data_IF_532361129040
#
_entry.id   IF_532361129040
#
_cell.length_a   1.000
_cell.length_b   1.000
_cell.length_c   1.000
_cell.angle_alpha   90.00
_cell.angle_beta   90.00
_cell.angle_gamma   90.00
#
_symmetry.space_group_name_H-M   'P 1'
#
loop_
_entity.id
_entity.type
_entity.pdbx_description
1 polymer ?
#
# COMPACT_ATOMS: atom_id res chain seq x y z
N UNK A 1 4.12 55.69 27.17
CA UNK A 1 5.37 55.04 27.13
C UNK A 1 4.90 52.96 26.92
N UNK A 2 3.91 52.69 27.94
CA UNK A 2 3.80 51.62 28.17
C UNK A 2 3.18 51.02 26.81
N UNK A 3 2.12 51.72 26.39
CA UNK A 3 1.15 50.97 25.14
C UNK A 3 2.17 51.47 23.59
N UNK A 4 3.20 52.14 23.04
CA UNK A 4 3.80 52.28 22.35
C UNK A 4 4.57 50.98 22.21
N UNK A 5 5.36 50.15 23.28
CA UNK A 5 6.22 49.09 22.99
C UNK A 5 5.03 48.38 23.30
N UNK A 6 4.16 48.71 23.43
CA UNK A 6 3.29 46.57 23.07
C UNK A 6 2.67 46.94 21.96
N UNK A 7 3.12 48.24 21.00
CA UNK A 7 2.39 48.20 19.56
C UNK A 7 3.56 47.86 18.98
N UNK A 8 4.55 48.13 19.13
CA UNK A 8 6.17 47.88 18.42
C UNK A 8 6.08 46.41 18.30
N UNK A 9 6.32 45.41 20.07
CA UNK A 9 6.01 44.33 20.01
C UNK A 9 5.71 43.61 19.27
N UNK A 10 3.80 43.67 19.08
CA UNK A 10 2.63 42.92 18.29
C UNK A 10 3.44 43.22 16.78
N UNK A 11 3.69 44.44 16.36
CA UNK A 11 4.02 44.54 14.85
C UNK A 11 5.22 43.59 14.52
N UNK A 12 6.39 43.44 15.08
CA UNK A 12 7.34 42.65 15.06
C UNK A 12 7.20 41.71 15.06
N UNK A 13 6.08 41.13 16.38
CA UNK A 13 5.70 39.21 15.85
C UNK A 13 5.09 39.38 14.92
N UNK A 14 3.92 40.52 14.63
CA UNK A 14 3.13 40.03 13.30
C UNK A 14 4.20 40.28 11.76
N UNK A 15 4.76 40.84 11.91
CA UNK A 15 5.69 40.91 10.61
C UNK A 15 7.01 39.53 11.08
N UNK A 16 7.06 39.25 12.25
CA UNK A 16 7.76 37.97 12.01
C UNK A 16 6.83 36.51 12.07
N UNK A 17 5.79 36.35 12.76
CA UNK A 17 4.82 35.44 11.91
C UNK A 17 4.65 35.59 10.47
N UNK A 18 4.10 37.16 10.02
CA UNK A 18 4.18 36.95 7.96
C UNK A 18 5.31 36.49 7.50
N UNK A 19 7.08 36.55 8.42
CA UNK A 19 7.94 36.03 7.47
C UNK A 19 8.05 34.61 8.16
N UNK A 20 7.42 34.30 8.93
CA UNK A 20 7.56 32.84 8.78
C UNK A 20 6.30 32.02 7.96
N UNK A 21 5.56 32.92 7.99
CA UNK A 21 4.05 32.49 6.75
C UNK A 21 4.24 32.57 5.11
N UNK A 22 5.52 33.74 4.90
CA UNK A 22 5.95 33.97 3.92
C UNK A 22 7.10 33.05 3.73
N UNK A 23 7.82 32.23 4.68
CA UNK A 23 8.69 31.28 4.66
C UNK A 23 8.61 29.82 3.92
N UNK A 24 7.16 29.77 3.81
CA UNK A 24 6.60 28.55 3.33
C UNK A 24 6.04 28.63 1.91
N UNK A 25 7.71 29.05 1.33
CA UNK A 25 7.12 28.52 -0.39
C UNK A 25 6.87 27.96 -0.53
N UNK A 26 5.69 27.04 -1.19
CA UNK A 26 4.83 26.16 -1.85
C UNK A 26 5.48 26.31 -3.54
N UNK A 27 6.94 26.11 -3.59
CA UNK A 27 7.33 26.08 -5.10
C UNK A 27 8.02 24.79 -5.26
N UNK A 28 7.75 23.82 -6.15
CA UNK A 28 8.14 22.66 -6.88
C UNK A 28 9.56 22.97 -6.02
N UNK A 29 10.49 21.83 -5.81
CA UNK A 29 11.56 21.97 -5.68
C UNK A 29 12.35 21.47 -7.17
N UNK A 30 13.19 22.53 -8.21
CA UNK A 30 13.56 22.20 -9.32
C UNK A 30 14.96 21.21 -8.72
N UNK A 31 14.97 19.50 -9.02
CA UNK A 31 15.66 18.72 -8.71
C UNK A 31 16.98 18.54 -9.95
N UNK A 32 18.09 18.90 -9.85
CA UNK A 32 19.31 18.62 -10.75
C UNK A 32 19.00 17.03 -10.72
N UNK A 33 19.54 16.70 -11.43
CA UNK A 33 19.72 15.23 -11.39
C UNK A 33 21.08 14.83 -12.15
N UNK A 34 21.77 14.59 -11.24
CA UNK A 34 23.72 14.23 -11.42
C UNK A 34 23.49 12.67 -11.35
N UNK A 35 24.16 11.88 -12.97
CA UNK A 35 24.25 10.20 -12.91
C UNK A 35 25.58 10.42 -13.15
N UNK A 36 26.11 9.61 -12.83
CA UNK A 36 27.63 9.20 -12.83
C UNK A 36 27.77 8.00 -12.54
N UNK A 37 28.46 7.12 -14.09
CA UNK A 37 28.55 5.64 -13.97
C UNK A 37 29.95 5.08 -14.23
N UNK A 38 30.23 4.11 -13.67
CA UNK A 38 31.77 3.84 -13.18
C UNK A 38 31.47 2.37 -13.71
N UNK A 39 32.48 2.46 -14.89
CA UNK A 39 32.76 0.93 -15.48
C UNK A 39 34.16 0.09 -14.89
N UNK A 40 33.66 -1.14 -15.11
CA UNK A 40 35.17 -2.06 -14.00
C UNK A 40 36.14 -2.59 -15.47
N UNK A 41 37.49 -3.31 -15.43
CA UNK A 41 38.19 -3.69 -16.04
C UNK A 41 37.20 -4.73 -17.01
N UNK A 42 36.23 -5.24 -16.23
CA UNK A 42 35.60 -6.29 -16.90
C UNK A 42 34.76 -6.20 -18.08
N UNK A 43 34.36 -5.00 -18.18
CA UNK A 43 33.72 -4.29 -19.45
C UNK A 43 34.84 -3.64 -20.38
N UNK A 44 36.01 -3.52 -20.53
CA UNK A 44 37.28 -3.53 -20.98
C UNK A 44 37.31 -4.76 -21.84
N UNK A 45 37.23 -5.48 -21.30
CA UNK A 45 37.43 -7.41 -21.97
C UNK A 45 36.39 -7.80 -22.51
N UNK A 46 35.03 -7.49 -22.36
CA UNK A 46 34.13 -7.32 -23.55
C UNK A 46 33.75 -6.72 -24.15
N UNK A 47 34.51 -5.39 -24.62
CA UNK A 47 34.13 -4.98 -25.98
C UNK A 47 35.39 -5.26 -26.71
N UNK A 48 36.29 -5.86 -26.18
CA UNK A 48 37.25 -6.13 -26.98
C UNK A 48 37.27 -8.30 -27.55
N UNK A 49 36.46 -8.73 -27.12
CA UNK A 49 35.83 -10.08 -27.73
C UNK A 49 34.72 -10.06 -28.23
N UNK A 50 34.33 -9.44 -29.45
CA UNK A 50 33.62 -9.61 -30.29
C UNK A 50 31.71 -9.29 -30.02
N UNK A 51 31.33 -7.86 -29.66
CA UNK A 51 30.09 -8.04 -31.32
C UNK A 51 29.68 -6.48 -31.02
N UNK A 52 30.41 -5.77 -29.99
CA UNK A 52 30.27 -3.97 -30.40
C UNK A 52 31.10 -3.08 -30.89
N UNK A 53 31.60 -4.12 -31.76
CA UNK A 53 32.92 -3.44 -32.21
C UNK A 53 32.97 -1.98 -33.39
N UNK A 54 31.34 -1.36 -33.72
CA UNK A 54 30.60 0.13 -33.83
C UNK A 54 30.48 0.90 -33.16
N UNK A 55 30.47 0.40 -31.49
CA UNK A 55 29.82 1.40 -30.49
C UNK A 55 30.85 1.93 -29.44
N UNK A 56 32.43 0.99 -29.80
CA UNK A 56 33.14 0.93 -28.05
C UNK A 56 34.55 2.04 -28.26
N UNK A 57 34.30 3.13 -27.69
CA UNK A 57 35.10 3.42 -26.62
C UNK A 57 34.26 3.20 -25.26
N UNK A 58 34.98 2.56 -24.68
CA UNK A 58 33.80 2.34 -22.77
C UNK A 58 33.52 3.46 -22.38
N UNK A 59 34.07 4.62 -22.59
CA UNK A 59 33.46 6.54 -22.66
C UNK A 59 32.29 6.54 -23.27
N UNK A 60 32.19 6.20 -24.43
CA UNK A 60 31.16 6.57 -25.58
C UNK A 60 30.05 5.29 -24.79
N UNK A 61 29.88 4.64 -24.38
CA UNK A 61 29.27 3.28 -23.82
C UNK A 61 28.57 3.98 -22.18
N UNK A 62 29.08 4.35 -21.55
CA UNK A 62 29.24 4.79 -20.43
C UNK A 62 27.79 6.15 -20.70
N UNK A 63 29.19 7.24 -21.47
CA UNK A 63 28.22 8.40 -21.55
C UNK A 63 27.09 8.17 -22.42
N UNK A 64 26.63 7.40 -22.91
CA UNK A 64 25.38 6.91 -23.88
C UNK A 64 24.39 6.49 -22.77
N UNK A 65 24.53 5.58 -22.49
CA UNK A 65 23.65 5.49 -20.86
C UNK A 65 23.72 6.19 -19.63
N UNK A 66 24.23 7.47 -19.92
CA UNK A 66 24.72 8.57 -18.40
C UNK A 66 23.44 9.15 -19.18
N UNK A 67 23.61 9.89 -20.38
CA UNK A 67 22.59 10.71 -21.46
C UNK A 67 21.32 10.19 -21.42
N UNK A 68 20.68 8.70 -21.50
CA UNK A 68 19.71 8.35 -21.65
C UNK A 68 19.09 8.42 -20.43
N UNK A 69 19.54 7.61 -19.51
CA UNK A 69 19.20 8.01 -18.12
C UNK A 69 18.60 9.41 -17.72
N UNK A 70 19.68 10.46 -17.75
CA UNK A 70 19.58 11.77 -17.72
C UNK A 70 18.20 12.27 -18.25
N UNK A 71 17.90 11.56 -19.50
CA UNK A 71 16.98 11.98 -20.37
C UNK A 71 15.45 11.18 -19.92
N UNK A 72 15.58 9.98 -19.71
CA UNK A 72 14.58 9.77 -19.04
C UNK A 72 13.88 10.35 -17.66
N UNK A 73 14.85 10.27 -16.68
CA UNK A 73 14.32 11.38 -15.62
C UNK A 73 14.16 12.40 -15.68
N UNK A 74 14.49 13.21 -16.41
CA UNK A 74 13.95 15.00 -16.93
C UNK A 74 12.51 14.19 -17.44
N UNK A 75 12.41 13.22 -18.44
CA UNK A 75 10.61 13.17 -18.75
C UNK A 75 9.84 12.10 -17.77
N UNK A 76 10.70 12.17 -16.73
CA UNK A 76 9.79 11.57 -15.11
C UNK A 76 9.43 12.54 -14.56
N UNK A 77 8.29 12.65 -14.03
CA UNK A 77 8.19 13.75 -13.24
C UNK A 77 9.11 14.08 -11.41
N UNK A 78 10.47 13.82 -11.46
CA UNK A 78 10.95 14.03 -10.13
C UNK A 78 10.82 15.02 -9.55
N UNK A 79 9.87 16.23 -9.69
CA UNK A 79 9.18 16.90 -8.93
C UNK A 79 8.09 16.91 -8.44
N UNK A 80 7.28 15.91 -8.98
CA UNK A 80 6.62 15.15 -8.18
C UNK A 80 6.68 14.45 -6.68
N UNK A 81 7.37 13.69 -7.15
CA UNK A 81 8.30 13.23 -5.66
C UNK A 81 8.38 13.39 -4.51
N UNK A 82 8.55 14.83 -4.64
CA UNK A 82 8.98 15.79 -3.59
C UNK A 82 7.93 17.33 -3.04
N UNK A 83 7.24 17.33 -4.06
CA UNK A 83 6.27 18.25 -4.10
C UNK A 83 4.99 17.76 -3.18
N UNK A 84 4.21 18.70 -2.61
CA UNK A 84 2.98 18.76 -2.05
C UNK A 84 1.59 19.01 -2.98
N UNK A 85 1.76 19.89 -4.00
CA UNK A 85 1.05 20.48 -4.56
C UNK A 85 0.90 20.10 -6.65
N UNK A 86 0.04 19.85 -6.97
CA UNK A 86 -0.26 19.64 -8.58
C UNK A 86 -0.19 20.97 -9.39
N UNK A 87 0.83 21.35 -9.67
CA UNK A 87 1.08 22.73 -10.71
C UNK A 87 1.82 22.86 -12.24
N UNK A 88 1.00 22.93 -13.11
CA UNK A 88 2.10 22.71 -14.25
C UNK A 88 2.90 24.26 -14.35
N UNK A 89 4.03 23.69 -14.16
CA UNK A 89 5.48 24.79 -14.60
C UNK A 89 5.55 26.11 -15.43
N UNK A 90 5.41 26.95 -15.79
CA UNK A 90 6.07 28.08 -16.40
C UNK A 90 6.81 28.93 -15.87
N UNK A 91 8.31 28.77 -16.41
CA UNK A 91 9.25 29.92 -15.69
C UNK A 91 10.29 29.32 -14.78
N UNK A 92 11.58 29.43 -15.60
CA UNK A 92 12.86 29.16 -14.90
C UNK A 92 13.19 29.44 -13.58
N UNK A 93 13.35 28.71 -12.76
CA UNK A 93 13.48 28.63 -11.39
C UNK A 93 14.99 27.92 -11.31
N UNK A 94 16.00 28.29 -10.03
CA UNK A 94 17.34 27.08 -9.47
C UNK A 94 16.90 26.26 -9.05
N UNK A 95 17.54 25.49 -8.72
CA UNK A 95 17.61 23.48 -8.61
C UNK A 95 17.86 24.24 -7.18
N UNK A 96 16.36 23.70 -6.39
CA UNK A 96 16.64 23.64 -4.90
C UNK A 96 16.77 22.05 -4.08
N UNK A 97 17.24 21.31 -5.12
CA UNK A 97 17.54 19.93 -4.59
C UNK A 97 18.37 19.09 -5.92
N UNK A 98 18.92 18.33 -5.42
CA UNK A 98 19.88 17.25 -5.82
C UNK A 98 19.82 15.86 -5.96
N UNK A 99 19.40 15.17 -6.84
CA UNK A 99 19.52 13.42 -6.71
C UNK A 99 20.87 13.38 -7.53
N UNK A 100 21.75 12.74 -6.69
CA UNK A 100 22.88 12.48 -6.79
C UNK A 100 22.95 10.53 -6.98
N UNK A 101 23.00 10.44 -8.34
CA UNK A 101 22.71 8.82 -8.78
C UNK A 101 24.30 8.02 -9.13
N UNK A 102 24.68 7.09 -8.39
CA UNK A 102 25.78 6.47 -8.88
C UNK A 102 25.82 5.00 -9.54
N UNK A 103 26.02 4.66 -10.41
CA UNK A 103 25.95 3.27 -11.37
C UNK A 103 27.53 2.73 -10.86
N UNK A 104 27.53 1.50 -10.41
CA UNK A 104 28.65 0.41 -10.67
C UNK A 104 28.19 -0.33 -11.82
N UNK A 105 28.76 -0.59 -12.67
CA UNK A 105 28.63 -1.58 -13.59
C UNK A 105 29.81 -2.84 -13.44
N UNK A 106 28.86 -3.70 -12.95
CA UNK A 106 30.05 -4.93 -12.10
C UNK A 106 30.34 -6.06 -13.44
N UNK A 107 29.49 -6.74 -14.39
CA UNK A 107 29.09 -7.75 -15.30
C UNK A 107 28.12 -7.11 -16.37
N UNK A 108 28.88 -8.12 -17.77
CA UNK A 108 27.75 -7.89 -18.78
C UNK A 108 27.92 -9.69 -19.17
N UNK A 109 27.26 -10.61 -18.94
CA UNK A 109 27.20 -11.79 -19.69
C UNK A 109 25.99 -11.49 -20.75
N UNK A 110 26.30 -12.66 -21.77
CA UNK A 110 25.16 -13.94 -22.72
C UNK A 110 24.94 -14.52 -22.19
N UNK A 111 23.37 -14.54 -22.37
CA UNK A 111 22.53 -15.79 -21.68
C UNK A 111 21.63 -16.41 -22.74
N UNK A 112 22.40 -17.14 -22.99
CA UNK A 112 21.57 -18.30 -24.08
C UNK A 112 19.82 -19.20 -23.14
N UNK A 113 18.81 -19.40 -24.02
CA UNK A 113 17.80 -19.71 -23.68
C UNK A 113 17.40 -20.60 -25.10
N UNK A 114 17.17 -21.76 -24.34
CA UNK A 114 16.77 -22.71 -25.73
C UNK A 114 15.40 -22.83 -25.17
N UNK A 115 14.72 -22.63 -26.54
CA UNK A 115 12.86 -22.65 -26.60
C UNK A 115 12.34 -23.46 -27.77
N UNK A 116 11.57 -24.52 -26.96
CA UNK A 116 11.03 -25.59 -27.86
C UNK A 116 9.83 -25.52 -28.55
N UNK A 117 9.27 -24.31 -28.24
CA UNK A 117 7.76 -23.93 -28.72
C UNK A 117 8.16 -22.39 -29.27
N UNK A 118 7.02 -22.13 -30.39
CA UNK A 118 7.05 -20.79 -30.56
C UNK A 118 5.73 -20.21 -30.75
N UNK A 119 5.08 -19.42 -30.16
CA UNK A 119 4.12 -18.52 -30.02
C UNK A 119 3.67 -18.26 -32.01
N UNK A 120 2.56 -18.87 -32.24
CA UNK A 120 1.88 -18.39 -33.28
C UNK A 120 0.38 -18.72 -33.33
N UNK A 121 0.00 -17.03 -33.92
CA UNK A 121 -1.40 -16.59 -33.36
C UNK A 121 -2.59 -17.13 -34.61
N UNK A 122 -2.42 -17.88 -35.66
CA UNK A 122 -3.13 -17.77 -36.22
C UNK A 122 -3.02 -19.40 -36.79
N UNK A 123 -2.55 -20.47 -36.67
CA UNK A 123 -2.44 -22.14 -36.64
C UNK A 123 -1.45 -22.45 -36.28
N UNK A 124 -1.52 -22.84 -35.00
CA UNK A 124 -0.08 -23.66 -34.47
C UNK A 124 -0.99 -25.25 -34.37
N UNK A 125 -0.24 -26.05 -33.65
CA UNK A 125 -0.40 -27.37 -33.58
C UNK A 125 -0.55 -27.66 -32.01
N UNK A 126 0.13 -26.73 -31.40
CA UNK A 126 -0.11 -26.70 -29.76
C UNK A 126 -0.92 -25.59 -29.23
N UNK A 127 -1.43 -25.76 -27.64
CA UNK A 127 -1.65 -24.84 -26.81
C UNK A 127 -0.62 -24.83 -25.67
N UNK A 128 -0.60 -23.69 -25.28
CA UNK A 128 -0.31 -23.71 -23.85
C UNK A 128 -1.75 -23.57 -22.39
N UNK A 129 -1.07 -24.72 -22.21
CA UNK A 129 -2.35 -24.81 -20.69
C UNK A 129 -1.45 -25.64 -19.10
N UNK A 130 -1.92 -24.95 -18.35
CA UNK A 130 -1.71 -25.60 -16.88
C UNK A 130 -0.26 -25.88 -16.79
N UNK A 131 0.54 -25.13 -16.99
CA UNK A 131 2.17 -25.02 -17.51
C UNK A 131 2.52 -26.35 -18.53
N UNK A 132 1.82 -26.97 -19.43
CA UNK A 132 2.27 -27.78 -20.19
C UNK A 132 1.91 -27.66 -22.28
N UNK A 133 2.80 -27.76 -22.72
CA UNK A 133 2.32 -27.36 -24.23
C UNK A 133 1.51 -28.87 -24.69
N UNK A 134 0.36 -28.77 -24.67
CA UNK A 134 -1.15 -30.04 -25.26
C UNK A 134 -0.85 -29.80 -26.89
N UNK A 135 -0.66 -30.76 -27.62
CA UNK A 135 -1.40 -31.16 -28.95
C UNK A 135 -2.71 -31.39 -29.49
N UNK A 136 -3.01 -30.43 -30.39
CA UNK A 136 -4.61 -29.90 -29.85
C UNK A 136 -4.65 -30.07 -32.08
N UNK A 137 -6.38 -30.33 -31.79
CA UNK A 137 -6.76 -30.61 -33.19
C UNK A 137 -8.19 -29.53 -33.25
N UNK A 138 -8.25 -28.87 -33.95
CA UNK A 138 -9.10 -27.38 -34.24
C UNK A 138 -10.29 -28.25 -35.10
N UNK A 139 -11.56 -28.78 -34.50
CA UNK A 139 -12.88 -28.72 -35.31
C UNK A 139 -13.44 -27.84 -34.73
N UNK A 140 -14.74 -27.93 -36.08
CA UNK A 140 -16.17 -27.34 -36.21
C UNK A 140 -17.32 -27.35 -35.26
N UNK A 141 -18.00 -26.61 -34.81
CA UNK A 141 -19.02 -27.28 -33.85
C UNK A 141 -20.11 -26.95 -34.88
N UNK A 142 -20.81 -28.09 -35.20
CA UNK A 142 -22.13 -27.90 -36.30
C UNK A 142 -23.64 -28.17 -35.42
N UNK A 143 -24.72 -27.18 -35.15
CA UNK A 143 -25.66 -27.29 -34.81
C UNK A 143 -26.91 -27.84 -35.57
N UNK A 144 -27.86 -28.54 -35.14
CA UNK A 144 -28.53 -29.30 -36.11
C UNK A 144 -29.99 -28.18 -36.37
N UNK A 145 -30.15 -27.92 -37.58
CA UNK A 145 -31.17 -26.32 -37.30
C UNK A 145 -32.60 -27.32 -37.85
N UNK A 146 -32.89 -28.50 -37.31
CA UNK A 146 -33.78 -29.40 -38.16
C UNK A 146 -33.84 -30.10 -39.01
N UNK A 147 -33.29 -29.60 -40.29
CA UNK A 147 -32.95 -30.16 -41.52
C UNK A 147 -31.60 -30.40 -42.19
N UNK A 148 -30.58 -29.76 -41.96
CA UNK A 148 -29.39 -29.80 -41.68
C UNK A 148 -28.48 -29.61 -40.97
N UNK A 149 -27.25 -29.86 -40.38
CA UNK A 149 -25.97 -29.34 -39.39
C UNK A 149 -25.69 -28.52 -40.43
N UNK A 150 -25.34 -27.57 -39.94
CA UNK A 150 -25.07 -25.88 -40.05
C UNK A 150 -24.13 -25.59 -38.88
N UNK A 151 -22.93 -24.42 -39.44
CA UNK A 151 -21.83 -24.42 -38.72
C UNK A 151 -22.59 -23.33 -37.44
N UNK A 152 -21.90 -23.72 -36.45
CA UNK A 152 -22.52 -22.55 -35.43
C UNK A 152 -22.02 -21.76 -34.85
N UNK A 153 -22.77 -20.84 -34.60
CA UNK A 153 -21.72 -19.08 -34.65
C UNK A 153 -21.10 -19.00 -33.23
N UNK A 154 -21.23 -19.84 -32.11
CA UNK A 154 -20.32 -20.01 -31.46
C UNK A 154 -18.74 -21.11 -31.85
N UNK A 155 -18.09 -20.80 -32.68
CA UNK A 155 -16.98 -20.68 -33.12
C UNK A 155 -16.40 -22.19 -33.44
N UNK A 156 -15.15 -22.54 -33.82
CA UNK A 156 -14.13 -23.76 -34.02
C UNK A 156 -13.92 -23.55 -32.39
N UNK A 157 -13.76 -25.32 -31.96
CA UNK A 157 -13.41 -25.61 -31.07
C UNK A 157 -11.92 -26.21 -31.10
N UNK A 158 -11.02 -26.29 -29.92
CA UNK A 158 -9.52 -26.42 -30.01
C UNK A 158 -9.48 -28.38 -28.92
N UNK A 159 -9.91 -29.51 -29.83
CA UNK A 159 -9.63 -30.34 -29.00
C UNK A 159 -8.31 -30.80 -28.27
N UNK A 160 -7.70 -31.28 -27.32
CA UNK A 160 -6.12 -31.23 -26.05
C UNK A 160 -6.02 -33.09 -27.51
N UNK A 161 -5.07 -33.46 -27.06
CA UNK A 161 -4.80 -35.18 -27.19
C UNK A 161 -5.05 -35.69 -25.87
N UNK A 162 -5.37 -34.90 -25.12
CA UNK A 162 -5.71 -35.23 -23.36
C UNK A 162 -7.20 -35.33 -23.69
N UNK A 163 -7.68 -34.98 -24.04
CA UNK A 163 -9.63 -34.94 -24.60
C UNK A 163 -10.53 -33.80 -23.70
N UNK A 164 -9.35 -32.74 -23.75
CA UNK A 164 -10.35 -31.52 -23.03
C UNK A 164 -10.36 -30.79 -24.40
N UNK A 165 -11.24 -30.00 -23.74
CA UNK A 165 -11.77 -29.19 -24.76
C UNK A 165 -10.94 -27.48 -25.00
N UNK A 166 -10.43 -26.78 -25.50
CA UNK A 166 -10.17 -25.27 -25.23
C UNK A 166 -10.20 -24.39 -25.80
N UNK A 167 -10.06 -22.80 -25.64
CA UNK A 167 -10.36 -21.97 -26.13
C UNK A 167 -9.01 -21.40 -27.12
N UNK A 168 -9.29 -21.29 -28.32
CA UNK A 168 -8.37 -20.57 -29.33
C UNK A 168 -7.90 -19.57 -29.20
N UNK A 169 -7.43 -19.12 -28.17
CA UNK A 169 -6.66 -17.92 -28.17
C UNK A 169 -5.54 -17.73 -28.56
N UNK A 170 -4.51 -18.89 -28.08
CA UNK A 170 -2.89 -18.71 -28.37
C UNK A 170 -2.65 -20.41 -28.85
N UNK A 171 -1.91 -20.52 -30.22
CA UNK A 171 -1.69 -21.43 -30.24
C UNK A 171 -0.08 -21.61 -30.53
N UNK A 172 0.68 -22.62 -30.81
CA UNK A 172 2.38 -22.65 -30.68
C UNK A 172 2.29 -23.66 -31.79
N UNK A 173 3.46 -23.42 -31.70
CA UNK A 173 4.22 -24.28 -33.48
C UNK A 173 5.50 -25.01 -32.33
N UNK A 174 5.98 -26.30 -32.77
CA UNK A 174 6.76 -26.93 -32.09
C UNK A 174 8.68 -26.36 -33.34
N UNK A 175 9.03 -25.75 -32.63
CA UNK A 175 10.25 -25.22 -33.34
C UNK A 175 11.32 -24.87 -32.90
N UNK A 176 12.42 -25.86 -32.38
CA UNK A 176 13.29 -25.45 -31.41
C UNK A 176 14.15 -24.53 -31.84
N UNK A 177 14.42 -23.65 -31.12
CA UNK A 177 15.19 -22.27 -31.36
C UNK A 177 15.77 -22.17 -30.09
N UNK A 178 17.21 -20.90 -30.17
CA UNK A 178 17.60 -20.18 -28.76
C UNK A 178 17.75 -19.40 -28.93
N UNK A 179 16.77 -18.44 -27.93
CA UNK A 179 17.25 -17.00 -27.72
C UNK A 179 18.70 -16.52 -27.24
N UNK A 180 18.61 -15.19 -27.42
CA UNK A 180 20.01 -14.93 -26.95
C UNK A 180 19.66 -13.35 -25.92
N UNK A 181 20.39 -13.38 -25.06
CA UNK A 181 19.72 -11.99 -24.22
C UNK A 181 21.44 -12.17 -23.61
N UNK A 182 21.23 -10.25 -23.77
CA UNK A 182 22.53 -9.58 -22.71
C UNK A 182 21.71 -9.44 -21.71
N UNK A 183 22.74 -9.47 -20.46
CA UNK A 183 22.53 -9.35 -19.14
C UNK A 183 23.43 -9.00 -18.21
N UNK A 184 22.89 -7.33 -18.22
CA UNK A 184 23.95 -6.58 -17.19
C UNK A 184 23.73 -6.46 -15.78
N UNK A 185 24.87 -6.88 -15.39
CA UNK A 185 24.64 -6.90 -13.82
C UNK A 185 25.28 -5.83 -13.23
N UNK A 186 24.57 -4.81 -12.66
CA UNK A 186 24.88 -3.32 -11.65
C UNK A 186 24.74 -2.66 -10.32
N UNK A 187 25.58 -2.34 -9.73
CA UNK A 187 25.07 -1.67 -8.46
C UNK A 187 24.72 -0.34 -8.48
N UNK A 188 23.30 0.25 -8.12
CA UNK A 188 23.39 1.75 -8.05
C UNK A 188 22.92 2.02 -6.55
N UNK A 189 23.64 3.19 -6.59
CA UNK A 189 23.52 4.20 -4.96
C UNK A 189 23.09 5.24 -5.25
N UNK A 190 22.46 5.88 -4.70
CA UNK A 190 21.49 7.05 -4.53
C UNK A 190 21.73 7.99 -3.77
N UNK A 191 22.00 9.36 -3.76
CA UNK A 191 21.75 10.19 -2.36
C UNK A 191 20.78 11.57 -3.16
N UNK A 192 19.66 11.52 -2.73
CA UNK A 192 18.77 12.71 -2.79
C UNK A 192 18.86 13.85 -1.60
N UNK A 193 19.06 15.23 -1.72
CA UNK A 193 19.29 15.61 -1.01
C UNK A 193 18.92 17.10 -1.56
N UNK A 194 18.01 17.57 -0.25
CA UNK A 194 16.87 18.98 -0.52
C UNK A 194 17.98 20.27 0.64
N UNK A 195 17.97 21.24 -0.11
CA UNK A 195 18.44 22.11 0.66
C UNK A 195 19.93 22.01 1.11
N UNK A 196 20.54 21.41 1.18
CA UNK A 196 21.59 20.53 1.72
C UNK A 196 21.68 19.48 2.64
N UNK A 197 20.68 18.95 2.64
CA UNK A 197 20.47 18.01 3.68
C UNK A 197 19.69 16.72 3.01
N UNK A 198 20.97 15.75 3.40
CA UNK A 198 20.34 14.10 2.98
C UNK A 198 18.84 13.83 3.07
N UNK A 199 18.20 13.82 2.38
CA UNK A 199 16.63 13.21 2.73
C UNK A 199 16.54 11.95 2.38
N UNK A 200 17.04 11.23 1.45
CA UNK A 200 17.31 9.52 1.49
C UNK A 200 18.09 8.93 0.74
N UNK A 201 18.78 8.18 0.91
CA UNK A 201 20.32 7.27 0.25
C UNK A 201 20.01 5.86 0.57
N UNK A 202 20.22 4.97 -0.44
CA UNK A 202 20.20 3.73 -0.80
C UNK A 202 21.06 2.90 -1.90
N UNK A 203 21.28 2.03 -1.92
CA UNK A 203 22.09 1.01 -2.55
C UNK A 203 21.68 -0.33 -2.81
N UNK A 204 21.44 -0.90 -3.87
CA UNK A 204 20.68 -2.19 -4.42
C UNK A 204 21.61 -2.65 -5.83
N UNK A 205 21.42 -3.79 -6.14
CA UNK A 205 22.16 -4.50 -7.08
C UNK A 205 20.83 -4.61 -7.88
N UNK A 206 21.11 -4.71 -9.46
CA UNK A 206 20.24 -4.84 -10.55
C UNK A 206 20.79 -5.68 -11.52
N UNK A 207 19.57 -6.56 -11.89
CA UNK A 207 20.29 -7.45 -13.13
C UNK A 207 19.58 -7.11 -14.18
N UNK A 208 19.61 -6.92 -15.40
CA UNK A 208 18.59 -6.44 -16.76
C UNK A 208 19.30 -7.25 -17.47
N UNK A 209 18.09 -8.14 -18.26
CA UNK A 209 18.14 -8.95 -19.25
C UNK A 209 17.78 -8.53 -20.50
N UNK A 210 18.13 -8.04 -21.73
CA UNK A 210 18.18 -7.36 -23.26
C UNK A 210 17.71 -8.25 -23.77
N UNK A 211 16.91 -8.85 -24.79
CA UNK A 211 17.34 -9.70 -25.86
C UNK A 211 18.02 -8.97 -27.29
N UNK A 212 18.70 -9.58 -27.60
CA UNK A 212 19.79 -9.53 -28.63
C UNK A 212 19.10 -10.42 -30.02
N UNK A 213 19.00 -12.01 -29.54
CA UNK A 213 18.26 -12.45 -30.73
C UNK A 213 16.89 -13.00 -30.33
N UNK A 214 15.73 -12.48 -30.70
CA UNK A 214 14.51 -13.06 -30.72
C UNK A 214 14.11 -14.10 -31.59
N UNK A 215 13.22 -14.96 -32.13
CA UNK A 215 12.40 -15.47 -33.03
C UNK A 215 11.11 -15.38 -32.56
N UNK A 216 10.60 -15.01 -34.04
CA UNK A 216 9.41 -14.95 -34.32
C UNK A 216 8.96 -15.50 -35.33
N UNK A 217 7.56 -16.62 -35.24
CA UNK A 217 7.60 -17.36 -36.18
C UNK A 217 6.32 -16.12 -36.82
N UNK A 218 6.46 -16.46 -38.24
CA UNK A 218 5.78 -15.98 -39.11
C UNK A 218 4.56 -16.84 -40.04
N UNK A 219 3.54 -17.04 -39.69
CA UNK A 219 2.26 -18.06 -39.88
C UNK A 219 1.95 -18.24 -41.25
N UNK A 220 2.21 -16.96 -41.84
CA UNK A 220 1.77 -17.12 -43.43
C UNK A 220 2.69 -18.06 -44.18
N UNK A 221 4.32 -17.36 -43.67
CA UNK A 221 5.13 -18.52 -44.68
C UNK A 221 6.17 -19.49 -43.98
N UNK A 222 5.36 -19.89 -43.10
CA UNK A 222 5.35 -21.18 -42.33
C UNK A 222 7.36 -21.01 -41.63
N UNK A 223 7.46 -20.26 -41.85
CA UNK A 223 9.28 -19.99 -41.29
C UNK A 223 9.63 -19.14 -39.75
N UNK A 224 10.63 -19.28 -39.46
CA UNK A 224 10.99 -19.05 -38.08
C UNK A 224 11.79 -17.59 -38.57
N UNK A 225 11.45 -16.36 -38.15
CA UNK A 225 11.96 -15.54 -38.10
C UNK A 225 13.17 -15.00 -37.05
N UNK A 226 14.21 -14.97 -37.47
CA UNK A 226 15.54 -14.02 -36.34
C UNK A 226 15.57 -13.00 -36.60
N UNK A 227 15.12 -12.19 -35.15
CA UNK A 227 15.11 -10.60 -35.20
C UNK A 227 16.57 -10.16 -34.27
N UNK A 228 17.11 -9.61 -34.70
CA UNK A 228 18.60 -9.01 -34.35
C UNK A 228 18.29 -7.53 -33.87
N UNK A 229 18.37 -7.38 -32.73
CA UNK A 229 18.09 -5.99 -32.28
C UNK A 229 19.40 -5.20 -32.51
N UNK A 230 19.31 -4.01 -33.29
CA UNK A 230 20.29 -2.98 -33.11
C UNK A 230 21.04 -2.72 -32.00
N UNK A 231 21.99 -2.01 -31.86
CA UNK A 231 23.11 -2.17 -30.75
C UNK A 231 22.42 -0.81 -30.02
N UNK A 232 22.14 0.45 -30.57
CA UNK A 232 21.25 1.33 -30.14
C UNK A 232 20.10 1.16 -29.05
N UNK A 233 19.22 -0.28 -29.89
CA UNK A 233 18.07 -0.15 -29.09
C UNK A 233 18.37 -1.11 -27.69
N UNK A 234 19.20 -1.87 -28.04
CA UNK A 234 19.60 -2.30 -26.94
C UNK A 234 20.45 -1.57 -25.50
N UNK A 235 20.99 -0.23 -26.04
CA UNK A 235 21.56 0.47 -25.11
C UNK A 235 20.22 1.14 -23.93
N UNK A 236 19.02 1.76 -24.84
CA UNK A 236 17.69 2.05 -24.99
C UNK A 236 17.36 1.64 -23.96
N UNK A 237 16.92 0.05 -23.97
CA UNK A 237 16.43 -1.03 -23.48
C UNK A 237 17.16 -0.73 -22.13
N UNK A 238 18.57 -0.89 -22.04
CA UNK A 238 19.02 -1.00 -20.73
C UNK A 238 18.82 0.50 -20.01
N UNK A 239 18.97 1.37 -20.30
CA UNK A 239 18.83 2.56 -20.03
C UNK A 239 17.82 2.88 -18.99
N UNK A 240 16.38 2.20 -19.99
CA UNK A 240 14.99 2.24 -19.62
C UNK A 240 14.93 1.35 -18.48
N UNK A 241 15.73 0.18 -18.24
CA UNK A 241 15.22 -0.85 -17.20
C UNK A 241 15.70 -0.64 -15.85
N UNK A 242 17.27 0.02 -15.90
CA UNK A 242 17.69 0.81 -14.89
C UNK A 242 17.10 2.01 -14.78
N UNK A 243 16.86 2.87 -15.43
CA UNK A 243 15.84 4.08 -14.70
C UNK A 243 14.13 3.46 -13.88
N UNK A 244 13.67 2.76 -14.26
CA UNK A 244 12.42 1.99 -14.13
C UNK A 244 12.65 1.28 -12.91
N UNK A 245 13.54 0.58 -12.33
CA UNK A 245 14.00 -0.03 -11.17
C UNK A 245 14.49 1.03 -10.26
N UNK A 246 15.47 1.78 -10.37
CA UNK A 246 15.86 3.23 -9.90
C UNK A 246 14.20 4.47 -8.96
N UNK A 247 13.34 4.46 -10.34
CA UNK A 247 12.37 5.03 -10.20
C UNK A 247 11.69 4.27 -9.37
N UNK A 248 11.17 3.26 -8.99
CA UNK A 248 10.20 2.26 -8.66
C UNK A 248 10.28 2.32 -6.84
N UNK A 249 11.85 2.50 -6.71
CA UNK A 249 12.36 3.03 -5.92
C UNK A 249 12.72 4.07 -4.70
N UNK A 250 12.17 5.30 -5.70
CA UNK A 250 12.35 6.60 -5.94
C UNK A 250 10.63 6.86 -5.32
N UNK A 251 9.74 5.82 -6.41
CA UNK A 251 8.20 5.93 -6.18
C UNK A 251 7.38 5.59 -4.65
N UNK A 252 8.41 4.63 -4.04
CA UNK A 252 7.47 4.64 -2.53
C UNK A 252 7.91 5.74 -1.74
N UNK A 253 8.56 7.06 -2.34
CA UNK A 253 8.65 8.16 -1.48
C UNK A 253 7.49 9.01 -1.94
N UNK A 254 6.68 9.00 -2.99
CA UNK A 254 5.42 9.73 -3.49
C UNK A 254 4.60 9.41 -2.44
N UNK A 255 4.26 10.19 -1.54
CA UNK A 255 3.26 10.43 -1.04
C UNK A 255 1.75 11.05 -2.08
N UNK A 256 0.72 9.67 -2.20
CA UNK A 256 -0.15 10.06 -2.84
C UNK A 256 -1.21 11.32 -2.26
N UNK A 257 -1.64 12.34 -3.00
CA UNK A 257 -2.47 13.52 -2.67
C UNK A 257 -3.34 13.66 -3.47
N UNK A 258 -4.89 14.22 -2.78
CA UNK A 258 -6.09 14.24 -3.32
C UNK A 258 -6.71 14.93 -2.76
N UNK A 259 -8.19 15.20 -3.02
CA UNK A 259 -9.65 15.62 -2.58
C UNK A 259 -10.65 14.93 -2.38
N UNK A 260 -11.54 15.14 -1.52
CA UNK A 260 -12.72 14.41 -1.50
C UNK A 260 -13.47 14.98 -2.46
N UNK A 261 -14.22 13.70 -3.42
CA UNK A 261 -15.11 14.09 -4.52
C UNK A 261 -16.31 13.80 -4.48
N UNK A 262 -16.95 12.90 -3.45
CA UNK A 262 -17.91 12.45 -3.33
C UNK A 262 -17.92 11.65 -2.04
N UNK A 263 -18.95 12.39 -0.95
CA UNK A 263 -19.04 10.96 0.41
C UNK A 263 -20.58 10.43 -0.09
N UNK A 264 -20.75 9.27 0.43
CA UNK A 264 -21.61 8.17 0.59
C UNK A 264 -21.37 7.41 1.27
N UNK A 265 -21.71 8.18 2.98
CA UNK A 265 -21.36 7.08 4.15
C UNK A 265 -21.74 5.37 3.92
N UNK A 266 -20.74 4.78 4.59
CA UNK A 266 -19.65 4.67 4.64
C UNK A 266 -17.95 4.63 3.43
N UNK A 267 -18.97 5.16 2.57
CA UNK A 267 -18.18 5.44 1.35
C UNK A 267 -17.73 6.78 0.69
N UNK A 268 -16.36 6.92 0.83
CA UNK A 268 -15.59 8.38 0.15
C UNK A 268 -15.40 7.76 -1.47
N UNK A 269 -15.44 8.67 -2.34
CA UNK A 269 -14.54 9.14 -3.45
C UNK A 269 -13.85 10.01 -3.37
N UNK A 270 -12.46 9.37 -3.50
CA UNK A 270 -11.40 10.46 -3.71
C UNK A 270 -11.03 10.66 -4.77
N UNK A 271 -10.23 11.58 -6.09
CA UNK A 271 -10.27 12.73 -7.09
C UNK A 271 -8.74 11.86 -7.79
N UNK A 272 -8.21 10.62 -7.16
CA UNK A 272 -7.19 10.36 -7.28
C UNK A 272 -7.29 8.40 -7.27
N UNK A 273 -7.14 8.01 -8.87
CA UNK A 273 -6.97 6.42 -9.33
C UNK A 273 -5.95 5.81 -9.06
N UNK A 274 -6.19 4.52 -10.17
CA UNK A 274 -5.02 3.87 -10.52
C UNK A 274 -4.16 4.73 -11.81
N UNK A 275 -4.53 5.80 -12.33
CA UNK A 275 -3.28 6.41 -13.04
C UNK A 275 -2.54 6.78 -12.23
N UNK A 276 -3.12 7.53 -11.18
CA UNK A 276 -2.05 8.12 -10.07
C UNK A 276 -0.96 7.22 -8.95
N UNK A 277 -1.55 5.61 -9.20
CA UNK A 277 -0.48 5.40 -8.44
C UNK A 277 -1.47 4.60 -7.46
N UNK A 278 -2.71 4.52 -7.21
CA UNK A 278 -3.60 4.43 -5.91
C UNK A 278 -3.57 2.61 -6.03
N UNK A 279 -3.55 1.98 -4.91
CA UNK A 279 -3.78 0.52 -5.30
C UNK A 279 -5.29 -0.32 -4.18
N UNK A 280 -5.75 -0.38 -4.29
CA UNK A 280 -6.47 -1.14 -2.98
C UNK A 280 -6.02 -1.79 -1.67
N UNK A 281 -6.26 -1.69 -0.92
CA UNK A 281 -5.59 -1.48 0.35
C UNK A 281 -4.60 -0.31 0.81
N UNK A 282 -4.36 0.57 0.50
CA UNK A 282 -3.81 1.84 0.66
C UNK A 282 -4.66 2.79 1.68
N UNK A 283 -3.95 3.52 2.78
CA UNK A 283 -4.61 3.89 3.93
C UNK A 283 -4.41 5.71 3.36
N UNK A 284 -5.90 6.45 3.74
CA UNK A 284 -5.32 7.88 3.24
C UNK A 284 -5.85 8.75 4.14
N UNK A 285 -5.21 10.19 5.01
CA UNK A 285 -5.88 10.37 6.26
C UNK A 285 -6.79 11.85 5.41
N UNK A 286 -7.61 11.82 5.93
CA UNK A 286 -9.01 13.27 5.54
C UNK A 286 -8.48 14.40 6.37
N UNK A 287 -7.88 15.44 5.91
CA UNK A 287 -7.60 16.79 6.58
C UNK A 287 -8.55 17.76 6.62
N UNK A 288 -9.10 18.51 7.66
CA UNK A 288 -9.84 19.73 7.35
C UNK A 288 -8.62 20.99 7.94
N UNK A 289 -8.08 21.66 6.73
CA UNK A 289 -7.24 22.46 6.80
C UNK A 289 -6.17 21.29 7.44
N UNK A 290 -5.20 21.91 8.43
CA UNK A 290 -4.25 21.50 9.02
C UNK A 290 -4.51 19.97 10.08
N UNK A 291 -5.88 20.11 10.19
CA UNK A 291 -6.51 19.56 11.01
C UNK A 291 -6.78 17.90 10.84
N UNK A 292 -6.08 16.82 11.43
CA UNK A 292 -6.60 15.22 11.17
C UNK A 292 -7.90 15.12 11.23
N UNK A 293 -8.59 14.64 10.76
CA UNK A 293 -10.33 14.09 10.94
C UNK A 293 -10.92 12.93 10.81
N UNK A 294 -10.00 12.25 10.16
CA UNK A 294 -10.39 10.91 9.18
C UNK A 294 -9.66 10.18 8.67
N UNK A 295 -9.77 8.80 8.50
CA UNK A 295 -9.24 7.68 7.70
C UNK A 295 -9.76 6.80 7.39
N UNK A 296 -9.31 6.66 5.59
CA UNK A 296 -9.94 6.13 4.67
C UNK A 296 -8.76 5.25 4.08
N UNK A 297 -9.79 3.76 3.94
CA UNK A 297 -9.28 2.58 3.54
C UNK A 297 -9.49 2.67 1.62
N UNK A 298 -8.59 2.36 0.56
CA UNK A 298 -9.07 2.40 -0.73
C UNK A 298 -9.04 0.93 -0.58
N UNK A 299 -10.48 0.57 -1.49
CA UNK A 299 -11.11 -0.41 -1.49
C UNK A 299 -11.51 -1.11 -2.89
N UNK A 300 -11.79 0.29 -3.43
CA UNK A 300 -11.51 0.11 -5.61
C UNK A 300 -10.83 1.10 -5.42
N UNK A 301 -10.07 0.98 -7.08
CA UNK A 301 -9.71 1.59 -7.73
C UNK A 301 -10.03 2.16 -9.17
N UNK A 302 -10.58 2.88 -9.97
CA UNK A 302 -10.69 3.33 -11.57
C UNK A 302 -10.18 4.58 -12.12
N UNK A 303 -9.14 4.26 -13.00
CA UNK A 303 -8.79 5.31 -13.92
C UNK A 303 -8.26 6.65 -13.01
N UNK A 304 -9.36 8.03 -12.76
CA UNK A 304 -8.77 9.01 -11.86
C UNK A 304 -9.48 8.89 -10.29
N UNK A 305 -10.22 8.13 -10.14
CA UNK A 305 -11.21 7.72 -8.72
C UNK A 305 -10.64 6.53 -8.44
N UNK A 306 -10.63 6.67 -6.92
CA UNK A 306 -10.61 5.69 -5.85
C UNK A 306 -12.14 5.77 -4.75
N UNK A 307 -12.75 4.68 -4.94
CA UNK A 307 -13.64 4.13 -3.83
C UNK A 307 -12.96 3.91 -2.35
N UNK A 308 -13.20 4.16 -0.94
CA UNK A 308 -12.58 4.23 0.02
C UNK A 308 -13.84 4.21 0.78
N UNK A 309 -13.35 3.34 1.76
CA UNK A 309 -14.32 3.39 3.14
C UNK A 309 -13.72 4.02 4.24
N UNK A 310 -14.66 4.50 5.60
CA UNK A 310 -13.84 5.55 6.58
C UNK A 310 -13.60 3.86 7.25
N UNK A 311 -12.74 4.02 7.67
CA UNK A 311 -12.15 3.60 9.04
C UNK A 311 -11.83 3.92 10.31
N UNK A 312 -11.64 5.31 10.16
CA UNK A 312 -12.28 6.08 11.42
C UNK A 312 -12.32 7.54 11.22
N UNK A 313 -12.81 8.28 12.01
CA UNK A 313 -13.65 9.05 12.11
C UNK A 313 -13.77 10.11 13.37
N UNK A 314 -13.09 10.95 13.55
CA UNK A 314 -13.27 11.96 15.01
C UNK A 314 -14.64 11.85 15.09
N UNK A 315 -15.08 11.52 16.46
CA UNK A 315 -16.47 12.14 16.94
C UNK A 315 -16.93 13.53 16.68
N UNK A 316 -17.65 13.74 16.41
CA UNK A 316 -18.49 14.92 16.37
C UNK A 316 -18.03 15.97 14.97
N UNK A 317 -17.40 15.19 13.98
CA UNK A 317 -17.02 15.59 12.58
C UNK A 317 -17.45 14.89 11.49
N UNK A 318 -18.07 15.76 10.47
CA UNK A 318 -18.53 15.10 9.16
C UNK A 318 -17.72 15.20 7.94
N UNK A 319 -17.21 14.32 7.17
CA UNK A 319 -16.80 14.22 5.87
C UNK A 319 -17.21 15.27 4.80
N UNK A 320 -16.50 16.02 4.05
CA UNK A 320 -16.91 17.21 3.23
C UNK A 320 -16.40 16.93 2.14
N UNK A 321 -17.15 17.20 0.59
CA UNK A 321 -16.76 17.51 -0.48
C UNK A 321 -15.63 18.63 -0.23
N UNK A 322 -14.11 18.55 -0.85
CA UNK A 322 -13.26 19.49 -1.39
C UNK A 322 -12.19 19.70 0.05
N UNK A 323 -12.73 18.19 0.74
CA UNK A 323 -11.67 18.42 1.92
C UNK A 323 -9.84 17.35 1.28
N UNK A 324 -9.04 18.03 2.18
CA UNK A 324 -7.77 17.29 1.70
C UNK A 324 -7.33 15.70 1.95
N UNK A 325 -6.65 14.97 1.49
CA UNK A 325 -6.42 13.65 1.69
C UNK A 325 -4.85 13.20 1.39
N UNK A 326 -4.44 12.52 2.32
CA UNK A 326 -3.04 12.10 1.90
C UNK A 326 -2.39 10.79 2.36
N UNK A 327 -1.75 10.22 1.53
CA UNK A 327 -1.41 8.86 1.41
C UNK A 327 -0.68 8.95 3.20
N UNK A 328 -0.96 7.25 4.19
CA UNK A 328 -0.39 7.87 5.35
C UNK A 328 -0.14 6.04 5.87
N UNK A 329 0.57 5.61 6.66
CA UNK A 329 0.64 4.46 7.35
C UNK A 329 -1.16 4.58 8.08
N UNK A 330 -1.28 3.18 8.07
CA UNK A 330 -2.72 3.21 9.25
C UNK A 330 -2.21 3.25 10.29
N UNK A 331 -3.35 3.73 11.12
CA UNK A 331 -3.26 4.27 12.75
C UNK A 331 -3.63 3.33 12.99
N UNK A 332 -2.37 2.21 13.90
CA UNK A 332 -2.39 0.94 14.91
C UNK A 332 -3.35 1.42 16.35
N UNK A 333 -4.26 0.55 16.78
CA UNK A 333 -4.91 0.93 17.39
C UNK A 333 -4.69 -0.40 17.83
N UNK A 334 -4.75 -0.64 19.69
CA UNK A 334 -4.56 -1.85 20.25
C UNK A 334 -5.75 -1.96 21.04
N UNK A 335 -6.65 -3.54 20.67
CA UNK A 335 -8.16 -3.35 20.89
C UNK A 335 -8.15 -4.12 22.37
N UNK A 336 -6.89 -4.02 23.28
CA UNK A 336 -6.82 -4.15 24.34
C UNK A 336 -7.38 -3.21 25.48
N UNK A 337 -7.53 -3.45 27.35
CA UNK A 337 -7.42 -2.57 28.07
C UNK A 337 -7.16 -3.56 29.56
N UNK A 338 -6.96 -2.65 30.36
CA UNK A 338 -6.84 -3.25 31.12
C UNK A 338 -7.09 -2.33 32.41
N UNK A 339 -8.02 -2.08 33.35
CA UNK A 339 -8.77 -1.57 34.72
C UNK A 339 -8.48 -2.39 35.92
N UNK A 340 -8.36 -1.61 36.95
CA UNK A 340 -8.92 -1.94 38.25
C UNK A 340 -9.87 -1.12 38.64
N UNK A 341 -10.96 -1.73 39.53
CA UNK A 341 -11.92 -1.17 39.58
C UNK A 341 -12.60 -1.31 41.30
N UNK A 342 -12.63 -0.46 41.92
CA UNK A 342 -13.66 -0.58 42.80
C UNK A 342 -15.40 -0.86 42.60
N UNK A 343 -15.90 -2.20 43.30
CA UNK A 343 -17.44 -2.17 42.80
C UNK A 343 -17.90 -2.53 44.42
N UNK A 344 -18.75 -1.44 44.68
CA UNK A 344 -19.70 -1.06 45.85
C UNK A 344 -20.56 -2.32 46.07
N UNK A 345 -21.41 -3.24 47.37
CA UNK A 345 -22.21 -3.78 47.34
C UNK A 345 -23.08 -3.05 48.43
N UNK A 346 -24.38 -2.92 48.15
CA UNK A 346 -24.92 -2.42 49.79
C UNK A 346 -24.66 -3.13 50.92
N UNK A 347 -24.64 -4.56 50.75
CA UNK A 347 -24.29 -5.86 51.95
C UNK A 347 -23.32 -6.22 52.27
N UNK A 348 -22.05 -5.82 51.69
CA UNK A 348 -20.56 -5.86 51.80
C UNK A 348 -20.15 -4.62 51.74
N UNK A 349 -18.97 -4.95 52.28
CA UNK A 349 -17.69 -3.86 51.93
C UNK A 349 -16.88 -3.53 50.65
N UNK A 350 -17.70 -3.95 49.50
CA UNK A 350 -17.71 -4.29 48.31
C UNK A 350 -16.43 -4.86 47.63
N UNK A 351 -16.27 -4.66 46.64
CA UNK A 351 -14.42 -5.54 45.62
C UNK A 351 -13.81 -4.69 45.13
N UNK A 352 -12.65 -5.48 44.67
CA UNK A 352 -11.39 -4.44 44.03
C UNK A 352 -11.30 -5.64 43.22
N UNK A 353 -11.83 -5.07 41.46
CA UNK A 353 -11.63 -6.17 40.32
C UNK A 353 -10.41 -5.72 39.81
N UNK A 354 -9.29 -6.29 39.30
CA UNK A 354 -8.37 -6.35 38.03
C UNK A 354 -9.08 -7.40 37.09
N UNK A 355 -9.35 -6.45 35.78
CA UNK A 355 -9.68 -6.51 34.56
C UNK A 355 -9.07 -6.49 33.04
N UNK A 356 -8.59 -7.50 32.67
CA UNK A 356 -8.03 -7.31 30.97
C UNK A 356 -9.01 -7.77 30.22
N UNK A 357 -9.15 -6.81 29.47
CA UNK A 357 -10.16 -6.52 28.18
C UNK A 357 -9.77 -6.36 26.83
N UNK A 358 -10.20 -7.46 25.86
CA UNK A 358 -10.27 -7.52 24.35
C UNK A 358 -11.69 -6.33 24.17
N UNK A 359 -11.21 -5.84 23.43
CA UNK A 359 -12.54 -4.23 22.99
C UNK A 359 -12.72 -4.49 21.68
N UNK A 360 -13.82 -4.31 21.40
CA UNK A 360 -14.38 -4.08 20.15
C UNK A 360 -14.71 -2.54 20.13
N UNK A 361 -14.17 -1.86 18.74
CA UNK A 361 -13.99 -0.35 18.94
C UNK A 361 -15.36 0.03 17.27
N UNK A 362 -16.12 1.32 17.83
CA UNK A 362 -16.58 2.22 16.54
C UNK A 362 -15.59 2.55 15.55
N UNK A 363 -15.99 2.88 14.92
CA UNK A 363 -15.45 3.85 13.76
C UNK A 363 -15.26 5.14 14.05
N UNK A 364 -15.06 5.81 15.28
CA UNK A 364 -14.43 6.73 16.35
C UNK A 364 -13.78 6.63 17.42
N UNK A 365 -13.54 4.93 17.74
CA UNK A 365 -12.43 5.05 18.54
C UNK A 365 -12.91 4.37 19.67
N UNK A 366 -14.80 4.60 19.69
CA UNK A 366 -14.97 4.19 21.24
C UNK A 366 -15.49 2.99 21.31
N UNK A 367 -15.41 2.50 22.42
CA UNK A 367 -15.81 0.93 22.89
C UNK A 367 -17.28 0.64 22.81
N UNK A 368 -17.77 -0.48 21.82
CA UNK A 368 -18.61 -0.92 21.59
C UNK A 368 -18.90 -2.02 22.52
N UNK A 369 -18.04 -2.91 22.45
CA UNK A 369 -17.97 -4.05 23.51
C UNK A 369 -16.85 -4.45 23.69
N UNK A 370 -16.72 -5.10 24.87
CA UNK A 370 -15.52 -5.98 25.45
C UNK A 370 -16.02 -6.76 25.78
N UNK A 371 -15.08 -8.11 25.89
CA UNK A 371 -15.25 -9.43 26.39
C UNK A 371 -14.04 -9.24 27.85
N UNK A 372 -13.84 -8.79 28.90
CA UNK A 372 -13.08 -8.36 30.39
C UNK A 372 -12.73 -9.77 31.15
N UNK A 373 -11.59 -10.26 31.35
CA UNK A 373 -11.13 -11.40 32.48
C UNK A 373 -10.57 -10.80 33.61
N UNK A 374 -10.93 -11.03 34.43
CA UNK A 374 -10.79 -10.57 35.87
C UNK A 374 -10.47 -11.43 37.23
N UNK A 375 -10.14 -10.98 38.33
CA UNK A 375 -9.85 -11.70 39.48
C UNK A 375 -10.22 -10.22 40.35
N UNK A 376 -11.54 -10.47 41.05
CA UNK A 376 -11.94 -9.84 42.24
C UNK A 376 -11.56 -10.15 43.86
N UNK A 377 -10.55 -8.95 44.57
CA UNK A 377 -10.63 -9.40 45.82
C UNK A 377 -11.85 -8.89 46.41
N UNK A 378 -12.47 -9.73 47.48
CA UNK A 378 -13.86 -9.54 48.02
C UNK A 378 -13.20 -8.57 49.66
N UNK A 379 -13.21 -7.44 49.73
CA UNK A 379 -13.06 -6.95 50.82
C UNK A 379 -13.63 -6.74 51.94
N UNK A 380 -14.78 -7.66 52.26
CA UNK A 380 -15.58 -8.21 53.38
C UNK A 380 -14.92 -8.91 54.13
N UNK A 381 -14.30 -9.95 52.85
CA UNK A 381 -13.50 -11.80 53.70
C UNK A 381 -12.09 -11.25 53.44
N UNK A 382 -11.56 -10.63 52.90
CA UNK A 382 -10.23 -10.15 52.73
C UNK A 382 -9.92 -11.80 51.50
N UNK A 383 -10.48 -12.30 50.72
CA UNK A 383 -10.43 -13.40 50.16
C UNK A 383 -9.85 -13.23 48.54
N UNK A 384 -9.71 -13.79 47.77
CA UNK A 384 -9.17 -13.40 46.44
C UNK A 384 -10.44 -14.64 46.12
N UNK A 385 -11.79 -13.38 45.64
CA UNK A 385 -13.35 -14.06 46.12
C UNK A 385 -13.08 -14.67 44.26
N UNK A 386 -13.04 -13.84 43.38
CA UNK A 386 -13.59 -14.99 42.09
C UNK A 386 -12.61 -14.29 41.11
N UNK A 387 -12.99 -15.78 40.15
CA UNK A 387 -12.57 -15.33 39.18
C UNK A 387 -14.01 -15.09 37.94
N UNK A 388 -13.92 -13.57 37.21
CA UNK A 388 -14.75 -13.10 36.59
C UNK A 388 -14.67 -12.98 34.79
N UNK A 389 -15.49 -13.47 33.79
CA UNK A 389 -15.63 -13.32 32.86
C UNK A 389 -16.72 -12.38 32.30
N UNK A 390 -16.73 -11.39 31.87
CA UNK A 390 -17.63 -10.72 31.38
C UNK A 390 -17.86 -10.25 30.17
N UNK A 391 -19.09 -10.00 30.09
CA UNK A 391 -18.81 -9.32 28.74
C UNK A 391 -19.86 -7.74 28.79
N UNK A 392 -19.45 -6.91 28.03
CA UNK A 392 -20.19 -5.35 27.86
C UNK A 392 -20.69 -5.43 26.32
N UNK A 393 -21.73 -4.25 26.40
CA UNK A 393 -22.09 -3.90 25.24
C UNK A 393 -22.66 -3.15 25.33
N UNK A 394 -22.44 -2.00 24.47
CA UNK A 394 -23.27 -0.72 24.36
C UNK A 394 -24.53 -0.45 24.07
N UNK A 395 -25.31 -0.08 24.34
CA UNK A 395 -26.97 -0.23 24.02
C UNK A 395 -27.12 1.27 23.04
N UNK A 396 -26.79 1.17 21.70
CA UNK A 396 -27.12 2.03 20.58
C UNK A 396 -26.21 3.12 20.93
N UNK A 397 -26.24 4.41 20.60
CA UNK A 397 -25.22 5.17 20.91
C UNK A 397 -25.40 6.38 22.01
N UNK A 398 -25.90 5.29 23.26
CA UNK A 398 -25.98 5.73 24.29
C UNK A 398 -24.68 5.27 25.57
N UNK A 399 -24.50 6.22 26.45
CA UNK A 399 -23.53 5.78 27.27
C UNK A 399 -23.79 4.79 28.35
N UNK A 400 -24.81 3.54 28.04
CA UNK A 400 -25.73 2.75 28.62
C UNK A 400 -25.24 1.52 27.92
N UNK A 401 -24.47 0.31 28.88
CA UNK A 401 -24.36 -1.07 28.99
C UNK A 401 -25.21 -2.04 29.28
N UNK A 402 -25.30 -3.07 28.59
CA UNK A 402 -25.23 -4.33 29.21
C UNK A 402 -24.12 -4.95 29.74
N UNK A 403 -24.23 -5.37 30.41
CA UNK A 403 -23.00 -6.45 31.09
C UNK A 403 -24.05 -7.77 31.26
N UNK A 404 -22.95 -9.09 30.95
CA UNK A 404 -23.26 -10.51 31.58
C UNK A 404 -21.75 -10.89 32.55
N UNK A 405 -21.65 -11.16 33.58
CA UNK A 405 -21.00 -11.76 34.26
C UNK A 405 -21.15 -12.92 34.86
N UNK A 406 -20.21 -13.57 34.47
CA UNK A 406 -19.94 -15.13 35.01
C UNK A 406 -18.92 -15.09 35.95
N UNK A 407 -19.53 -15.38 37.33
CA UNK A 407 -18.09 -15.08 38.21
C UNK A 407 -17.81 -17.38 38.83
N UNK A 408 -17.04 -17.45 38.86
CA UNK A 408 -16.21 -18.44 39.51
C UNK A 408 -15.77 -18.54 40.91
N UNK A 409 -16.02 -18.83 41.54
CA UNK A 409 -15.71 -19.33 43.43
C UNK A 409 -15.19 -20.45 43.61
N UNK A 410 -13.93 -20.24 43.96
CA UNK A 410 -13.44 -21.87 44.26
C UNK A 410 -13.49 -21.76 46.04
N UNK A 411 -14.73 -22.49 46.13
CA UNK A 411 -14.86 -22.80 47.74
C UNK A 411 -14.14 -24.12 48.06
N UNK A 412 -13.87 -24.38 49.37
CA UNK A 412 -12.50 -25.38 49.91
C UNK A 412 -13.47 -27.17 49.09
N UNK A 413 -14.52 -26.92 49.04
CA UNK A 413 -15.27 -28.19 48.55
C UNK A 413 -16.29 -28.32 46.97
N UNK A 414 -16.14 -27.36 46.46
CA UNK A 414 -17.13 -26.96 45.43
C UNK A 414 -16.50 -25.95 44.65
N UNK A 415 -16.54 -25.90 43.13
CA UNK A 415 -16.97 -24.93 42.38
C UNK A 415 -18.19 -23.67 41.90
N UNK A 416 -18.42 -23.22 42.31
CA UNK A 416 -19.96 -22.34 42.44
C UNK A 416 -19.74 -21.65 40.94
N UNK A 417 -20.40 -21.50 40.39
CA UNK A 417 -20.68 -21.15 38.67
C UNK A 417 -21.98 -20.15 39.12
N UNK A 418 -21.62 -18.63 38.80
CA UNK A 418 -23.09 -17.82 39.11
C UNK A 418 -22.98 -16.95 37.80
N UNK A 419 -24.03 -16.77 36.97
CA UNK A 419 -24.46 -15.73 36.03
C UNK A 419 -25.33 -14.77 36.49
N UNK A 420 -24.56 -13.35 36.26
CA UNK A 420 -25.30 -11.86 36.47
C UNK A 420 -25.31 -11.61 35.54
N UNK A 421 -26.91 -11.41 34.97
CA UNK A 421 -27.10 -10.20 33.86
C UNK A 421 -27.33 -8.55 34.62
N UNK A 422 -26.39 -7.43 34.05
CA UNK A 422 -26.85 -6.39 34.27
C UNK A 422 -27.11 -5.34 33.84
N UNK A 423 -27.98 -4.47 34.09
CA UNK A 423 -27.21 -3.07 32.87
C UNK A 423 -27.01 -2.40 34.14
N UNK A 424 -26.10 -1.19 33.18
CA UNK A 424 -25.52 0.10 33.69
C UNK A 424 -25.42 1.38 32.66
N UNK A 425 -24.28 1.75 33.66
CA UNK A 425 -23.69 3.00 32.57
C UNK A 425 -22.42 3.17 33.42
N UNK A 426 -21.26 3.36 32.25
CA UNK A 426 -19.76 3.79 32.43
C UNK A 426 -19.38 5.63 32.06
N UNK A 427 -19.24 5.94 33.06
CA UNK A 427 -18.64 7.48 32.89
C UNK A 427 -17.04 7.42 33.12
N UNK A 428 -16.33 7.56 31.95
CA UNK A 428 -14.54 7.83 31.20
C UNK A 428 -14.46 9.51 31.68
N UNK A 429 -13.65 9.60 32.33
CA UNK A 429 -13.27 10.92 33.03
C UNK A 429 -11.41 10.51 32.60
N UNK A 430 -11.04 10.87 31.05
CA UNK A 430 -9.67 10.31 31.15
C UNK A 430 -9.41 9.26 31.23
N UNK A 431 -8.35 8.74 32.40
CA UNK A 431 -8.20 7.49 32.54
C UNK A 431 -8.73 6.63 33.63
N UNK A 432 -9.89 7.29 34.12
CA UNK A 432 -10.66 6.92 35.10
C UNK A 432 -12.35 6.47 34.63
N UNK A 433 -12.55 5.34 35.62
CA UNK A 433 -14.17 4.89 34.83
C UNK A 433 -14.97 4.54 36.20
N UNK A 434 -15.60 5.14 35.97
CA UNK A 434 -17.12 5.05 37.49
C UNK A 434 -17.91 4.55 36.18
N UNK A 435 -17.97 3.05 37.33
CA UNK A 435 -19.41 2.07 36.50
C UNK A 435 -20.61 1.91 37.38
N UNK A 436 -21.92 2.37 36.88
CA UNK A 436 -23.00 2.32 38.02
C UNK A 436 -23.54 1.13 37.31
N UNK A 437 -24.62 -0.04 38.15
CA UNK A 437 -24.40 -1.31 37.47
C UNK A 437 -25.92 -1.83 38.89
N UNK A 438 -26.90 -2.65 37.92
CA UNK A 438 -28.14 -3.12 38.80
C UNK A 438 -28.82 -4.15 37.88
N UNK A 439 -28.76 -5.04 38.44
CA UNK A 439 -29.62 -6.15 38.27
C UNK A 439 -31.09 -5.81 38.03
N UNK A 440 -31.35 -6.37 36.52
CA UNK A 440 -32.56 -6.61 35.67
C UNK A 440 -33.89 -6.69 36.84
N UNK A 441 -34.28 -7.00 37.84
CA UNK A 441 -34.82 -6.64 39.26
C UNK A 441 -35.13 -5.97 40.10
N UNK A 442 -34.29 -4.72 39.35
CA UNK A 442 -34.37 -3.29 39.98
C UNK A 442 -34.16 -3.58 42.00
N UNK A 443 -34.10 -4.79 42.22
CA UNK A 443 -33.48 -4.75 43.39
C UNK A 443 -32.08 -4.32 44.76
N UNK A 444 -31.17 -4.13 43.48
CA UNK A 444 -29.65 -4.31 43.85
C UNK A 444 -29.20 -2.99 43.00
N UNK A 445 -28.76 -2.28 43.59
CA UNK A 445 -27.98 -1.26 42.60
C UNK A 445 -26.46 -1.47 43.33
N UNK A 446 -25.20 -1.38 42.59
CA UNK A 446 -24.10 -1.71 42.51
C UNK A 446 -23.71 -0.19 42.03
N UNK A 447 -22.45 0.95 42.59
CA UNK A 447 -21.83 1.36 42.29
C UNK A 447 -20.40 1.42 42.29
N UNK A 448 -19.37 1.38 41.29
CA UNK A 448 -18.02 1.29 41.42
C UNK A 448 -17.24 2.40 40.15
N UNK A 449 -16.06 2.42 40.97
CA UNK A 449 -15.00 3.37 40.22
C UNK A 449 -13.56 2.59 40.51
N UNK A 450 -12.73 3.65 38.93
CA UNK A 450 -11.41 2.68 39.06
C UNK A 450 -10.90 3.46 37.92
N UNK A 451 -9.45 2.49 37.94
CA UNK A 451 -8.54 3.10 36.77
C UNK A 451 -8.67 2.52 35.52
N UNK A 452 -8.85 2.90 34.55
CA UNK A 452 -8.44 2.08 33.06
C UNK A 452 -8.35 2.66 32.28
N UNK A 453 -7.26 1.95 31.28
CA UNK A 453 -6.54 2.39 30.36
C UNK A 453 -6.99 1.12 28.90
#
# INVERSE_FOLDING_TARGET
MHMVTRLIITSILIIFLMSCFNMVFAEKPVIDVSVSVIGNESIEKITKSVFLSELLDTNKFTVTLRDNIVQLFSEMNLQDLLSMQNVILSKREYPKGSLNVLIYLNNLSVRKEFVEYVRNNISGEYIYANGKYIRVVQGARFRFDGKNYIQDENGMYVKGTDGNYYVPLDFYSKVPHENTYYVLECSLSYVLSLERSDVKKDAFAVSVGVPLVLHKYDPYNNRLLRIEYPSSEILNQFAKSVSLELASRLMGLRRLYGFIDSVKFPRVLIDIGSIDGVKPGLYFGVYDGDNYIAELKVVRTAGDYSECEVTYIKSEVEIEEGFFVAEKKPDFVFPVGVSILYLYHPESFGSIEFEISAKTLNIHREEISALSFGFGYDLSNSEIGSFSVSYFHRIRSSPVYVLTTLKLFENSSSLSVSAIPMVGFNIKFGIFTLRALTAIDFSTFELGGGVSW
#
